data_IF_247212274072
#
_entry.id   IF_247212274072
#
_cell.length_a   1.000
_cell.length_b   1.000
_cell.length_c   1.000
_cell.angle_alpha   90.00
_cell.angle_beta   90.00
_cell.angle_gamma   90.00
#
_symmetry.space_group_name_H-M   'P 1'
#
loop_
_entity.id
_entity.type
_entity.pdbx_description
1 polymer ?
#
# COMPACT_ATOMS: atom_id res chain seq x y z
N UNK A 1 26.95 9.40 -66.02
CA UNK A 1 27.05 10.42 -64.40
C UNK A 1 25.71 10.72 -64.08
N UNK A 2 25.62 10.20 -62.70
CA UNK A 2 25.12 10.16 -61.47
C UNK A 2 25.83 10.07 -60.57
N UNK A 3 25.73 10.80 -59.37
CA UNK A 3 26.77 10.60 -58.12
C UNK A 3 26.14 9.87 -56.95
N UNK A 4 26.84 8.69 -56.23
CA UNK A 4 26.46 8.26 -55.08
C UNK A 4 26.66 9.49 -53.90
N UNK A 5 25.10 9.59 -52.84
CA UNK A 5 25.39 10.31 -51.69
C UNK A 5 25.03 8.99 -50.44
N UNK A 6 25.75 8.74 -49.66
CA UNK A 6 25.76 8.11 -48.75
C UNK A 6 24.70 8.70 -47.48
N UNK A 7 23.78 8.11 -46.65
CA UNK A 7 23.29 8.43 -45.67
C UNK A 7 24.31 8.95 -44.45
N UNK A 8 24.59 10.21 -43.90
CA UNK A 8 24.86 10.14 -42.67
C UNK A 8 24.31 10.29 -41.30
N UNK A 9 24.46 9.62 -40.29
CA UNK A 9 23.24 9.51 -38.82
C UNK A 9 24.31 10.29 -38.18
N UNK A 10 23.10 11.13 -37.33
CA UNK A 10 23.74 12.01 -36.42
C UNK A 10 23.66 11.06 -35.09
N UNK A 11 24.80 11.06 -34.64
CA UNK A 11 24.48 10.44 -32.85
C UNK A 11 24.38 11.55 -32.69
N UNK A 12 23.40 12.24 -31.59
CA UNK A 12 23.62 12.90 -30.11
C UNK A 12 23.82 12.46 -28.93
N UNK A 13 25.11 12.12 -29.17
CA UNK A 13 25.65 11.56 -27.06
C UNK A 13 25.55 12.36 -26.13
N UNK A 14 24.98 12.26 -25.42
CA UNK A 14 24.54 12.63 -23.97
C UNK A 14 26.24 12.89 -22.88
N UNK A 15 26.62 14.02 -23.00
CA UNK A 15 27.81 14.15 -22.20
C UNK A 15 27.72 13.98 -20.86
N UNK A 16 28.24 13.02 -19.78
CA UNK A 16 27.86 12.67 -18.68
C UNK A 16 29.58 13.60 -18.29
N UNK A 17 29.15 14.31 -17.42
CA UNK A 17 30.33 15.66 -16.07
C UNK A 17 30.82 14.27 -15.34
N UNK A 18 31.65 13.60 -15.10
CA UNK A 18 32.56 12.90 -14.64
C UNK A 18 33.61 14.06 -13.65
N UNK A 19 32.98 14.54 -12.21
CA UNK A 19 33.56 15.04 -11.30
C UNK A 19 34.75 14.40 -10.54
N UNK A 20 35.91 14.81 -11.19
CA UNK A 20 37.16 14.10 -10.52
C UNK A 20 37.13 14.53 -8.85
N UNK A 21 37.11 13.94 -8.12
CA UNK A 21 37.80 13.83 -6.74
C UNK A 21 39.27 12.95 -6.73
N UNK A 22 40.22 14.33 -6.34
CA UNK A 22 41.61 13.64 -6.61
C UNK A 22 42.19 12.72 -5.08
N UNK A 23 42.77 11.79 -5.59
CA UNK A 23 43.64 11.03 -4.58
C UNK A 23 44.65 11.82 -3.98
N UNK A 24 44.83 11.57 -2.46
CA UNK A 24 46.23 11.97 -2.10
C UNK A 24 47.01 10.80 -0.81
N UNK A 25 48.17 10.67 -1.76
CA UNK A 25 48.64 9.98 -1.39
C UNK A 25 49.59 10.30 -0.16
N UNK A 26 49.66 8.68 1.22
CA UNK A 26 49.97 9.34 2.22
C UNK A 26 51.84 9.91 2.77
N UNK A 27 51.77 10.62 3.49
CA UNK A 27 53.23 11.02 4.56
C UNK A 27 52.98 10.76 6.06
N UNK A 28 53.58 9.39 6.95
CA UNK A 28 53.83 9.71 8.15
C UNK A 28 54.52 10.41 8.69
N UNK A 29 54.00 11.32 9.80
CA UNK A 29 55.46 12.06 10.97
C UNK A 29 54.50 11.97 11.90
N UNK A 30 55.70 11.55 12.88
CA UNK A 30 55.40 11.42 14.68
C UNK A 30 55.71 12.80 15.12
N UNK A 31 55.02 12.84 16.15
CA UNK A 31 55.09 13.81 17.22
C UNK A 31 54.60 13.16 18.68
N UNK A 32 55.22 12.75 19.86
CA UNK A 32 54.61 13.45 21.04
C UNK A 32 54.59 14.13 21.90
N UNK A 33 53.82 14.29 23.07
CA UNK A 33 54.05 14.88 23.98
C UNK A 33 54.50 14.48 25.13
N UNK A 34 55.86 14.62 25.39
CA UNK A 34 55.69 13.91 27.30
C UNK A 34 55.66 14.74 28.64
N UNK A 35 54.79 14.16 28.94
CA UNK A 35 54.96 14.06 30.33
C UNK A 35 55.95 15.65 31.50
N UNK A 36 55.28 16.24 31.91
CA UNK A 36 55.66 16.36 33.38
C UNK A 36 54.64 16.39 34.78
N UNK A 37 54.87 14.60 35.30
CA UNK A 37 55.13 14.91 36.70
C UNK A 37 54.69 15.03 37.73
N UNK A 38 54.06 14.20 38.30
CA UNK A 38 54.61 13.75 40.25
C UNK A 38 53.61 14.50 40.83
N UNK A 39 53.05 14.51 42.24
CA UNK A 39 53.20 12.66 43.05
C UNK A 39 52.11 12.75 43.94
N UNK A 40 51.39 11.30 44.10
CA UNK A 40 50.89 10.71 44.98
C UNK A 40 49.60 11.01 45.23
N UNK A 41 48.69 10.65 45.59
CA UNK A 41 48.43 9.64 47.19
C UNK A 41 47.55 9.05 47.41
N UNK A 42 46.79 7.84 47.86
CA UNK A 42 45.65 7.35 49.09
C UNK A 42 44.64 7.73 48.40
N UNK A 43 43.28 6.60 49.15
CA UNK A 43 42.18 6.06 49.12
C UNK A 43 41.63 6.66 49.99
N UNK A 44 40.43 7.47 50.15
CA UNK A 44 39.25 7.40 51.02
C UNK A 44 37.94 7.28 50.36
N UNK A 45 37.16 6.14 50.78
CA UNK A 45 36.06 6.23 51.04
C UNK A 45 35.47 6.83 52.48
N UNK A 46 35.06 7.53 52.62
CA UNK A 46 33.79 7.75 53.81
C UNK A 46 32.51 8.74 53.27
N UNK A 47 31.27 8.02 53.20
CA UNK A 47 30.14 7.84 53.56
C UNK A 47 29.52 9.39 53.89
N UNK A 48 28.07 9.26 53.87
CA UNK A 48 27.33 10.44 54.90
C UNK A 48 26.65 11.62 54.19
N UNK A 49 25.77 12.12 54.48
CA UNK A 49 24.50 11.54 54.98
C UNK A 49 23.38 12.79 54.57
N UNK A 50 22.09 12.21 54.79
CA UNK A 50 20.79 13.25 55.36
C UNK A 50 20.19 14.24 54.08
N UNK A 51 18.85 14.32 53.73
CA UNK A 51 17.46 14.12 54.66
C UNK A 51 16.54 14.48 53.60
N UNK A 52 15.40 13.64 53.06
CA UNK A 52 13.91 12.98 53.88
C UNK A 52 13.40 14.25 54.21
N UNK A 53 11.82 14.43 53.43
CA UNK A 53 10.82 14.53 54.13
C UNK A 53 9.78 14.97 52.32
N UNK A 54 8.73 14.38 52.86
CA UNK A 54 7.76 13.73 53.70
C UNK A 54 6.63 13.37 53.16
N UNK A 55 6.25 12.00 53.18
CA UNK A 55 5.14 12.07 53.06
C UNK A 55 3.15 12.48 53.59
N UNK A 56 2.38 12.17 53.09
CA UNK A 56 0.91 11.64 53.30
C UNK A 56 -0.41 11.60 52.37
N UNK A 57 -0.73 10.46 52.85
CA UNK A 57 -2.09 9.56 52.41
C UNK A 57 -2.65 9.07 53.56
N UNK A 58 -3.84 8.89 53.48
CA UNK A 58 -5.31 9.35 53.14
C UNK A 58 -6.18 9.35 54.60
N UNK A 59 -7.59 9.68 54.35
CA UNK A 59 -8.23 8.33 54.43
C UNK A 59 -9.69 8.22 54.24
N UNK A 60 -10.62 7.14 53.45
CA UNK A 60 -11.55 6.50 53.57
C UNK A 60 -12.96 7.60 53.57
N UNK A 61 -14.19 6.80 52.80
CA UNK A 61 -14.94 5.26 52.29
C UNK A 61 -15.93 5.62 52.12
N UNK A 62 -16.49 4.07 51.79
CA UNK A 62 -18.12 3.78 51.26
C UNK A 62 -19.50 4.08 50.45
N UNK A 63 -20.01 3.83 50.16
CA UNK A 63 -20.99 2.34 50.24
C UNK A 63 -21.92 2.18 49.79
N UNK A 64 -22.37 0.76 48.70
CA UNK A 64 -24.21 0.57 48.25
C UNK A 64 -24.06 0.70 47.10
N UNK A 65 -24.56 -0.18 46.64
CA UNK A 65 -25.72 -2.02 46.70
C UNK A 65 -27.53 -1.62 46.53
N UNK A 66 -27.38 -2.26 45.31
CA UNK A 66 -29.27 -2.20 45.06
C UNK A 66 -30.06 -2.82 44.16
N UNK A 67 -29.30 -4.45 43.23
CA UNK A 67 -30.58 -4.91 43.38
C UNK A 67 -30.88 -5.67 41.82
N UNK A 68 -31.57 -6.13 41.12
CA UNK A 68 -32.56 -7.26 40.62
C UNK A 68 -33.29 -6.31 39.37
N UNK A 69 -34.23 -7.46 38.25
CA UNK A 69 -34.44 -7.47 37.09
C UNK A 69 -34.31 -8.43 35.83
N UNK A 70 -34.90 -9.65 36.22
CA UNK A 70 -35.16 -10.79 35.35
C UNK A 70 -36.36 -10.59 34.12
N UNK A 71 -36.03 -10.96 32.92
CA UNK A 71 -37.56 -10.97 32.33
C UNK A 71 -37.32 -12.18 30.91
N UNK A 72 -37.76 -12.89 30.75
CA UNK A 72 -38.03 -14.33 29.77
C UNK A 72 -38.73 -14.01 28.22
N UNK A 73 -38.44 -14.08 27.02
CA UNK A 73 -39.04 -14.70 25.88
C UNK A 73 -37.79 -15.16 24.85
N UNK A 74 -37.51 -15.97 24.13
CA UNK A 74 -38.93 -17.20 23.47
C UNK A 74 -40.05 -17.38 22.61
N UNK A 75 -40.10 -17.84 21.20
CA UNK A 75 -41.02 -17.96 20.40
C UNK A 75 -39.67 -17.38 18.80
N UNK A 76 -39.73 -18.40 18.12
CA UNK A 76 -40.43 -18.99 17.17
C UNK A 76 -40.76 -18.40 16.09
N UNK A 77 -40.92 -18.83 14.67
CA UNK A 77 -41.12 -19.86 13.93
C UNK A 77 -40.06 -20.49 12.87
N UNK A 78 -40.10 -21.59 12.13
CA UNK A 78 -39.64 -21.69 11.11
C UNK A 78 -40.16 -21.68 9.81
N UNK A 79 -40.11 -22.39 8.83
CA UNK A 79 -41.15 -22.73 7.72
C UNK A 79 -41.17 -21.12 6.50
N UNK A 80 -41.00 -21.34 5.37
CA UNK A 80 -41.83 -22.38 4.64
C UNK A 80 -41.89 -22.32 3.38
N UNK A 81 -41.99 -23.17 2.14
CA UNK A 81 -42.34 -23.08 0.78
C UNK A 81 -41.95 -22.18 -0.47
N UNK A 82 -41.22 -22.30 -1.49
CA UNK A 82 -41.61 -22.81 -2.53
C UNK A 82 -43.37 -22.45 -3.38
N UNK A 83 -42.71 -22.19 -5.04
CA UNK A 83 -43.82 -22.02 -5.67
C UNK A 83 -43.71 -21.89 -7.00
N UNK A 84 -43.13 -22.16 -7.85
CA UNK A 84 -42.76 -21.80 -9.35
C UNK A 84 -44.58 -22.06 -9.61
N UNK A 85 -45.00 -21.07 -10.72
CA UNK A 85 -46.43 -21.62 -11.39
C UNK A 85 -45.92 -20.75 -12.37
N UNK A 86 -45.63 -21.56 -13.65
CA UNK A 86 -46.20 -21.42 -15.12
C UNK A 86 -47.74 -21.26 -15.96
N UNK A 87 -48.47 -21.14 -16.40
CA UNK A 87 -49.65 -21.43 -16.94
C UNK A 87 -49.32 -21.16 -18.73
N UNK A 88 -49.46 -22.00 -19.41
CA UNK A 88 -49.81 -22.12 -20.82
C UNK A 88 -51.10 -21.74 -21.09
N UNK A 89 -51.61 -21.54 -22.46
CA UNK A 89 -52.84 -20.49 -22.66
C UNK A 89 -52.35 -20.55 -24.20
N UNK A 90 -51.95 -21.79 -24.82
CA UNK A 90 -52.48 -22.06 -26.47
C UNK A 90 -54.26 -21.35 -26.97
N UNK A 91 -54.06 -20.89 -27.92
CA UNK A 91 -55.70 -20.76 -28.88
C UNK A 91 -55.34 -20.54 -30.10
N UNK A 92 -55.68 -20.88 -31.41
CA UNK A 92 -55.26 -20.61 -32.78
C UNK A 92 -56.45 -20.70 -33.54
N UNK A 93 -56.01 -20.22 -35.21
CA UNK A 93 -56.74 -20.66 -36.38
C UNK A 93 -55.82 -19.71 -37.62
N UNK A 94 -56.08 -21.07 -38.11
CA UNK A 94 -55.43 -20.53 -39.74
C UNK A 94 -56.56 -19.65 -40.49
N UNK A 95 -56.12 -18.04 -41.46
CA UNK A 95 -56.48 -18.24 -42.66
C UNK A 95 -55.69 -18.89 -43.66
N UNK A 96 -55.75 -18.29 -45.14
CA UNK A 96 -54.74 -18.75 -46.25
C UNK A 96 -55.22 -18.07 -47.57
N UNK A 97 -54.47 -17.71 -47.83
CA UNK A 97 -53.90 -17.52 -49.25
C UNK A 97 -52.93 -16.14 -49.84
N UNK A 98 -52.25 -15.57 -50.67
CA UNK A 98 -51.78 -16.85 -51.98
C UNK A 98 -51.14 -16.29 -52.89
N UNK A 99 -50.27 -16.49 -53.92
CA UNK A 99 -49.47 -16.05 -55.04
C UNK A 99 -47.90 -15.43 -54.54
N UNK A 100 -46.84 -16.14 -55.15
CA UNK A 100 -45.71 -15.69 -56.09
C UNK A 100 -45.10 -14.50 -56.27
N UNK A 101 -43.60 -14.67 -56.14
CA UNK A 101 -42.90 -13.64 -56.54
C UNK A 101 -42.27 -12.48 -55.90
N UNK A 102 -41.00 -12.33 -55.91
CA UNK A 102 -39.69 -12.37 -56.64
C UNK A 102 -38.49 -12.18 -55.72
N UNK A 103 -37.25 -12.75 -55.76
CA UNK A 103 -36.01 -12.85 -55.26
C UNK A 103 -35.62 -11.96 -54.73
N UNK A 104 -35.00 -11.77 -53.18
CA UNK A 104 -33.41 -11.11 -52.87
C UNK A 104 -33.15 -11.68 -52.17
N UNK A 105 -31.56 -11.21 -51.56
CA UNK A 105 -30.63 -12.48 -51.50
C UNK A 105 -30.60 -13.01 -49.82
N UNK A 106 -30.54 -14.18 -49.34
CA UNK A 106 -29.90 -14.79 -47.43
C UNK A 106 -28.61 -13.35 -47.14
N UNK A 107 -29.17 -12.39 -46.93
CA UNK A 107 -28.24 -11.74 -46.44
C UNK A 107 -27.96 -11.55 -44.90
N UNK A 108 -26.75 -11.36 -44.83
CA UNK A 108 -25.69 -10.62 -43.18
C UNK A 108 -26.62 -12.08 -41.64
N UNK A 109 -25.72 -12.94 -41.54
CA UNK A 109 -25.29 -13.06 -40.41
C UNK A 109 -24.52 -12.29 -39.64
N UNK A 110 -25.58 -11.39 -39.08
CA UNK A 110 -24.73 -9.99 -38.13
C UNK A 110 -24.07 -10.60 -36.83
N UNK A 111 -22.78 -11.05 -37.08
CA UNK A 111 -21.70 -10.68 -36.20
C UNK A 111 -21.27 -9.43 -35.94
N UNK A 112 -22.00 -9.16 -34.68
CA UNK A 112 -21.63 -7.91 -33.76
C UNK A 112 -20.55 -7.85 -33.50
N UNK A 113 -19.22 -8.19 -34.38
CA UNK A 113 -17.84 -7.93 -33.71
C UNK A 113 -17.48 -6.39 -32.94
N UNK A 114 -17.82 -6.54 -31.65
CA UNK A 114 -17.33 -5.36 -31.05
C UNK A 114 -16.36 -4.60 -31.38
N UNK A 115 -15.96 -3.39 -31.12
CA UNK A 115 -14.45 -3.01 -31.60
C UNK A 115 -13.78 -3.73 -30.66
N UNK A 116 -12.88 -3.25 -30.93
CA UNK A 116 -11.50 -3.66 -30.12
C UNK A 116 -11.36 -2.72 -28.48
N UNK A 117 -10.98 -2.92 -27.34
CA UNK A 117 -10.66 -1.65 -26.75
C UNK A 117 -9.77 -1.16 -27.19
N UNK A 118 -9.71 0.21 -25.87
CA UNK A 118 -8.77 0.91 -26.62
C UNK A 118 -7.24 0.42 -25.47
N UNK A 119 -5.76 0.44 -26.38
CA UNK A 119 -4.90 -0.02 -25.92
C UNK A 119 -4.59 0.58 -24.47
N UNK A 120 -4.82 1.98 -24.36
CA UNK A 120 -4.39 2.94 -22.93
C UNK A 120 -5.75 3.10 -22.52
N UNK A 121 -5.78 3.29 -21.41
CA UNK A 121 -7.01 3.41 -20.23
C UNK A 121 -6.44 4.40 -19.37
N UNK A 122 -7.56 5.47 -18.77
CA UNK A 122 -6.80 6.38 -17.74
C UNK A 122 -7.89 5.91 -16.24
N UNK A 123 -7.15 5.95 -15.47
CA UNK A 123 -7.80 5.57 -13.71
C UNK A 123 -7.56 6.53 -12.82
N UNK A 124 -8.61 6.94 -12.51
CA UNK A 124 -8.58 7.80 -11.02
C UNK A 124 -8.31 6.60 -9.95
N UNK A 125 -8.01 6.76 -8.69
CA UNK A 125 -7.36 6.25 -8.05
C UNK A 125 -7.90 6.82 -6.77
N UNK A 126 -8.83 6.55 -5.59
CA UNK A 126 -9.41 7.17 -4.23
C UNK A 126 -8.80 6.47 -3.10
N UNK A 127 -8.27 6.95 -2.64
CA UNK A 127 -7.89 6.15 -1.10
C UNK A 127 -8.26 6.91 -0.13
N UNK A 128 -9.14 6.00 0.24
CA UNK A 128 -10.64 6.28 1.71
C UNK A 128 -9.56 5.96 2.74
N UNK A 129 -8.94 6.52 3.62
CA UNK A 129 -7.77 6.15 4.71
C UNK A 129 -8.73 6.31 5.57
N UNK A 130 -9.08 5.24 6.44
CA UNK A 130 -10.06 5.49 7.60
C UNK A 130 -9.70 5.15 8.94
N UNK A 131 -8.17 4.91 8.83
CA UNK A 131 -7.18 4.73 10.14
C UNK A 131 -7.95 5.37 11.14
N UNK A 132 -8.17 5.28 12.10
CA UNK A 132 -8.77 5.79 13.41
C UNK A 132 -8.89 4.68 14.59
N UNK A 133 -8.99 5.14 16.03
CA UNK A 133 -9.12 4.67 17.14
C UNK A 133 -10.61 3.96 17.04
N UNK A 134 -11.71 4.72 16.35
CA UNK A 134 -12.85 3.80 15.85
C UNK A 134 -13.02 2.69 15.00
N UNK A 135 -11.73 2.62 14.23
CA UNK A 135 -11.79 1.46 13.16
C UNK A 135 -11.00 0.37 13.69
N UNK A 136 -9.62 0.90 14.73
CA UNK A 136 -9.31 0.10 15.31
C UNK A 136 -9.40 -0.04 17.09
N UNK A 137 -10.92 -0.33 16.93
CA UNK A 137 -10.93 -0.01 18.51
C UNK A 137 -10.01 -0.97 19.64
N UNK A 138 -9.09 -0.81 20.44
CA UNK A 138 -8.15 -1.98 20.93
C UNK A 138 -7.30 -1.24 21.20
N UNK A 139 -6.63 -0.37 20.54
CA UNK A 139 -5.65 0.89 21.27
C UNK A 139 -6.23 1.53 22.30
N UNK A 140 -6.05 2.14 23.37
CA UNK A 140 -5.84 2.81 23.48
C UNK A 140 -5.86 4.53 23.18
N UNK A 141 -6.82 5.15 23.29
CA UNK A 141 -6.89 6.32 22.24
C UNK A 141 -5.64 7.27 22.30
N UNK A 142 -4.67 7.12 22.81
CA UNK A 142 -2.99 7.52 22.75
C UNK A 142 -2.08 6.50 22.12
N UNK A 143 -2.47 5.55 21.91
CA UNK A 143 -1.48 4.71 20.94
C UNK A 143 -1.70 4.76 19.68
N UNK A 144 -3.29 5.65 18.89
CA UNK A 144 -3.05 5.71 17.10
C UNK A 144 -2.47 7.15 17.54
N UNK A 145 -1.21 6.90 16.49
CA UNK A 145 -0.96 8.39 16.25
C UNK A 145 -1.24 9.68 16.11
N UNK A 146 -0.97 10.48 16.72
CA UNK A 146 -1.72 12.20 15.98
C UNK A 146 -1.56 12.15 14.93
N UNK A 147 -0.18 11.66 13.70
CA UNK A 147 -0.26 11.98 12.66
C UNK A 147 -0.03 10.63 11.76
N UNK A 148 -1.48 10.43 12.37
CA UNK A 148 -1.54 8.67 11.31
C UNK A 148 -2.06 9.18 9.99
N UNK A 149 -0.85 8.33 9.14
CA UNK A 149 -0.85 8.52 8.01
C UNK A 149 -1.06 7.57 6.83
N UNK A 150 -1.39 7.11 5.94
CA UNK A 150 -0.15 6.34 4.78
C UNK A 150 0.80 7.52 3.92
N UNK A 151 1.98 7.12 4.21
CA UNK A 151 3.53 8.17 3.53
C UNK A 151 2.81 8.39 2.04
N UNK A 152 3.97 8.88 1.54
CA UNK A 152 4.14 8.75 -0.39
C UNK A 152 4.16 7.41 -0.55
N UNK A 153 3.02 7.47 -1.56
CA UNK A 153 2.34 6.29 -2.30
C UNK A 153 3.55 5.77 -3.57
N UNK A 154 3.36 4.82 -3.85
CA UNK A 154 4.89 4.55 -4.86
C UNK A 154 4.42 3.20 -5.62
N UNK A 155 5.11 3.04 -6.93
CA UNK A 155 5.12 1.49 -7.39
C UNK A 155 5.12 1.55 -8.87
N UNK A 156 3.86 1.18 -9.88
CA UNK A 156 4.43 0.83 -11.07
C UNK A 156 3.09 0.36 -11.93
N UNK A 157 3.14 0.42 -13.13
CA UNK A 157 2.04 -0.21 -13.96
C UNK A 157 3.43 -1.12 -14.80
N UNK A 158 2.84 -2.76 -14.99
CA UNK A 158 3.73 -3.85 -15.42
C UNK A 158 3.01 -4.56 -15.73
N UNK A 159 3.54 -5.66 -16.41
CA UNK A 159 3.46 -7.21 -16.82
C UNK A 159 3.51 -8.58 -15.86
N UNK A 160 3.42 -9.22 -15.91
CA UNK A 160 3.49 -10.74 -15.10
C UNK A 160 5.27 -10.90 -15.07
N UNK A 161 6.11 -10.43 -15.47
CA UNK A 161 7.39 -10.39 -15.35
C UNK A 161 8.28 -9.36 -14.42
N UNK A 162 7.60 -8.22 -13.78
CA UNK A 162 7.91 -7.48 -12.71
C UNK A 162 7.10 -7.91 -11.45
N UNK A 163 7.89 -7.90 -10.38
CA UNK A 163 6.98 -8.34 -8.95
C UNK A 163 8.06 -7.35 -7.92
N UNK A 164 7.54 -6.70 -7.13
CA UNK A 164 8.07 -5.12 -6.31
C UNK A 164 7.88 -5.85 -4.27
N UNK A 165 7.01 -6.39 -4.23
CA UNK A 165 6.16 -7.23 -2.88
C UNK A 165 5.25 -8.25 -3.54
N UNK A 166 5.72 -9.80 -2.55
CA UNK A 166 4.42 -10.78 -2.74
C UNK A 166 4.66 -11.33 -1.05
N UNK A 167 3.34 -11.63 -0.31
CA UNK A 167 3.24 -12.14 0.55
C UNK A 167 4.33 -13.52 0.34
N UNK A 168 5.13 -13.47 1.35
CA UNK A 168 6.24 -14.54 1.80
C UNK A 168 6.92 -14.34 1.20
N UNK A 169 7.60 -13.47 0.64
CA UNK A 169 8.58 -13.21 -0.15
C UNK A 169 9.81 -12.04 1.39
N UNK A 170 10.51 -11.84 1.48
CA UNK A 170 11.47 -10.99 2.04
C UNK A 170 11.40 -9.45 1.07
N UNK A 171 11.47 -8.33 1.80
CA UNK A 171 11.30 -7.43 1.04
C UNK A 171 12.84 -6.95 0.62
N UNK A 172 12.65 -5.98 -0.35
CA UNK A 172 13.50 -5.85 -1.56
C UNK A 172 14.57 -4.21 -0.27
N UNK A 173 15.27 -4.04 -1.05
CA UNK A 173 16.02 -2.60 -0.54
C UNK A 173 15.05 -1.69 -0.77
N UNK A 174 13.93 -1.60 -1.37
CA UNK A 174 13.13 -0.05 -1.94
C UNK A 174 12.07 -0.42 -0.74
N UNK A 175 11.59 -1.87 -0.65
CA UNK A 175 10.88 -2.18 0.37
C UNK A 175 10.91 -1.81 1.99
N UNK A 176 11.59 -2.04 1.76
CA UNK A 176 12.79 -1.85 3.11
C UNK A 176 12.86 -0.10 3.99
N UNK A 177 13.02 0.64 2.49
CA UNK A 177 13.09 2.20 2.98
C UNK A 177 11.05 3.06 2.71
N UNK A 178 10.34 1.69 2.09
CA UNK A 178 9.74 2.43 1.74
C UNK A 178 8.51 1.95 3.62
N UNK A 179 8.81 0.31 3.90
CA UNK A 179 8.11 0.31 5.07
C UNK A 179 8.71 1.42 6.35
N UNK A 180 9.88 1.67 6.32
CA UNK A 180 10.35 1.73 7.57
C UNK A 180 10.78 3.35 7.66
N UNK A 181 10.36 4.32 6.51
CA UNK A 181 10.81 5.92 6.79
C UNK A 181 9.54 6.32 5.85
N UNK A 182 8.21 5.52 4.66
CA UNK A 182 7.83 6.38 4.00
C UNK A 182 8.20 6.84 2.66
N UNK A 183 9.21 6.67 2.25
CA UNK A 183 10.22 7.09 1.44
C UNK A 183 10.02 6.48 0.13
N UNK A 184 9.89 6.32 -1.29
CA UNK A 184 9.86 5.33 -2.35
C UNK A 184 11.07 5.20 -3.20
N UNK A 185 11.88 6.05 -2.68
CA UNK A 185 13.07 6.56 -3.71
C UNK A 185 13.71 5.65 -3.99
N UNK A 186 14.20 4.56 -3.58
CA UNK A 186 14.60 3.43 -3.71
C UNK A 186 13.87 2.25 -4.75
N UNK A 187 12.78 2.26 -3.91
CA UNK A 187 11.73 1.62 -4.92
C UNK A 187 11.51 1.79 -6.52
N UNK A 188 11.66 3.42 -6.50
CA UNK A 188 11.82 4.03 -7.91
C UNK A 188 12.71 3.38 -8.49
N UNK A 189 13.94 3.29 -7.88
CA UNK A 189 15.06 2.69 -8.79
C UNK A 189 14.76 1.43 -9.62
N UNK A 190 14.19 0.67 -8.37
CA UNK A 190 13.53 -0.53 -8.56
C UNK A 190 12.64 -1.27 -9.96
N UNK A 191 12.00 0.08 -9.75
CA UNK A 191 10.78 0.24 -10.70
C UNK A 191 11.29 0.77 -12.25
N UNK A 192 12.78 1.22 -12.44
CA UNK A 192 13.39 2.07 -13.37
C UNK A 192 13.95 0.41 -13.81
N UNK A 193 14.41 -0.29 -12.99
CA UNK A 193 15.29 -1.34 -13.07
C UNK A 193 14.21 -2.54 -13.87
N UNK A 194 12.45 -2.51 -13.74
CA UNK A 194 11.77 -3.14 -14.34
C UNK A 194 11.42 -2.59 -15.66
N UNK A 195 11.46 -1.43 -15.93
CA UNK A 195 11.33 -0.28 -16.96
C UNK A 195 12.29 -0.93 -17.84
N UNK A 196 13.80 -0.63 -17.91
CA UNK A 196 14.53 -0.92 -18.53
C UNK A 196 14.99 -2.38 -18.86
N UNK A 197 14.18 -3.48 -17.62
CA UNK A 197 13.87 -5.19 -18.13
C UNK A 197 12.78 -5.21 -19.71
N UNK A 198 12.40 -4.18 -19.70
CA UNK A 198 10.86 -4.61 -20.59
C UNK A 198 9.57 -5.12 -19.79
N UNK A 199 9.62 -5.08 -18.17
CA UNK A 199 8.44 -5.80 -17.44
C UNK A 199 7.48 -4.73 -17.20
N UNK A 200 8.19 -3.13 -16.79
CA UNK A 200 6.81 -1.93 -16.38
C UNK A 200 7.27 -1.32 -17.62
N UNK A 201 6.28 0.10 -17.56
CA UNK A 201 5.56 0.87 -18.59
C UNK A 201 5.95 2.29 -17.65
N UNK A 202 5.37 2.42 -16.48
CA UNK A 202 5.56 3.59 -15.55
C UNK A 202 5.66 3.48 -14.04
N UNK A 203 6.68 4.21 -13.94
CA UNK A 203 6.95 4.69 -12.10
C UNK A 203 5.90 5.44 -11.50
N UNK A 204 5.12 4.96 -11.03
CA UNK A 204 4.24 5.55 -10.43
C UNK A 204 4.69 5.87 -8.65
N UNK A 205 4.58 7.31 -8.26
CA UNK A 205 4.87 8.09 -7.23
C UNK A 205 4.33 9.74 -7.25
N UNK A 206 3.45 9.56 -5.91
CA UNK A 206 3.36 10.91 -4.98
C UNK A 206 3.83 11.10 -3.88
N UNK A 207 4.33 12.05 -3.70
CA UNK A 207 5.37 12.79 -3.07
C UNK A 207 4.15 13.39 -1.62
N UNK A 208 3.14 13.02 -1.12
CA UNK A 208 2.20 13.59 -0.30
C UNK A 208 1.43 12.44 0.49
N UNK A 209 0.97 12.72 1.94
CA UNK A 209 0.10 11.66 2.75
C UNK A 209 -1.17 11.87 2.17
N UNK A 210 -1.48 10.41 2.51
CA UNK A 210 -2.81 10.23 2.64
C UNK A 210 -3.45 9.72 3.89
N UNK A 211 -4.12 11.68 4.41
CA UNK A 211 -4.60 11.15 5.86
C UNK A 211 -5.71 11.02 5.81
N UNK A 212 -6.32 10.11 7.14
CA UNK A 212 -7.56 9.77 7.44
C UNK A 212 -8.34 11.03 8.32
N UNK A 213 -9.64 11.04 7.55
CA UNK A 213 -10.49 12.64 8.40
C UNK A 213 -9.97 13.28 9.46
N UNK A 214 -9.26 12.49 10.62
CA UNK A 214 -9.07 12.95 12.18
C UNK A 214 -7.46 13.63 12.12
N UNK A 215 -6.67 13.29 10.83
CA UNK A 215 -5.48 13.75 10.82
C UNK A 215 -5.22 14.63 9.84
N UNK A 216 -5.42 16.66 10.56
CA UNK A 216 -5.50 17.79 9.53
C UNK A 216 -4.08 18.42 9.71
N UNK A 217 -2.64 17.68 9.04
CA UNK A 217 -1.39 18.66 8.94
C UNK A 217 -0.73 18.77 7.39
N UNK A 218 0.10 20.00 7.41
CA UNK A 218 0.14 20.24 6.19
C UNK A 218 1.31 19.28 5.65
N UNK A 219 1.38 17.93 5.74
CA UNK A 219 1.69 17.20 4.44
C UNK A 219 0.28 16.44 4.09
N UNK A 220 -0.60 16.43 4.39
CA UNK A 220 -1.70 15.82 3.61
C UNK A 220 -1.99 16.64 2.70
N UNK A 221 -2.17 15.32 1.51
CA UNK A 221 -2.68 16.35 0.04
C UNK A 221 -3.76 15.52 0.03
N UNK A 222 -4.56 15.58 -1.47
CA UNK A 222 -5.54 15.00 -2.59
C UNK A 222 -5.79 13.61 -1.77
N UNK A 223 -6.80 12.94 -1.47
CA UNK A 223 -7.14 11.68 -1.20
C UNK A 223 -7.39 10.81 -2.51
N UNK A 224 -7.10 11.50 -3.65
CA UNK A 224 -7.57 11.09 -5.22
C UNK A 224 -5.71 11.65 -5.71
N UNK A 225 -5.40 10.28 -6.52
CA UNK A 225 -4.42 10.40 -7.99
C UNK A 225 -4.57 9.96 -9.04
N UNK A 226 -4.14 9.87 -10.28
CA UNK A 226 -4.75 9.40 -11.50
C UNK A 226 -3.85 9.06 -12.32
N UNK A 227 -3.98 7.73 -12.94
CA UNK A 227 -2.82 6.75 -13.68
C UNK A 227 -3.50 6.46 -15.19
N UNK A 228 -2.29 6.08 -16.07
CA UNK A 228 -2.34 5.89 -17.45
C UNK A 228 -1.93 4.49 -17.12
N UNK A 229 -2.28 3.37 -18.43
CA UNK A 229 -2.54 1.93 -17.62
C UNK A 229 -2.31 1.46 -19.65
N UNK A 230 -1.98 0.36 -20.08
CA UNK A 230 -1.67 -0.29 -21.54
C UNK A 230 -1.84 -1.33 -21.08
N UNK A 231 -2.71 -2.12 -22.34
CA UNK A 231 -2.78 -3.70 -22.34
C UNK A 231 -1.86 -4.72 -22.03
N UNK A 232 -0.62 -4.33 -22.46
CA UNK A 232 0.67 -4.47 -22.37
C UNK A 232 1.37 -4.50 -20.59
N UNK A 233 0.81 -3.59 -19.88
CA UNK A 233 1.32 -3.01 -19.03
C UNK A 233 0.34 -3.12 -17.80
N UNK A 234 -0.60 -3.92 -18.03
CA UNK A 234 -2.03 -3.65 -17.33
C UNK A 234 -2.33 -4.27 -15.56
N UNK A 235 -1.08 -4.52 -15.44
CA UNK A 235 -1.31 -4.83 -13.96
C UNK A 235 -0.88 -3.61 -13.15
N UNK A 236 -1.12 -3.29 -11.97
CA UNK A 236 -0.91 -2.28 -11.09
C UNK A 236 -0.11 -2.66 -9.32
N UNK A 237 0.92 -2.37 -9.40
CA UNK A 237 1.31 -2.66 -8.03
C UNK A 237 1.43 -0.96 -6.97
N UNK A 238 0.95 -1.12 -6.36
CA UNK A 238 0.96 0.08 -5.25
C UNK A 238 1.30 0.10 -3.67
N UNK A 239 2.21 0.26 -2.99
CA UNK A 239 2.97 0.80 -1.86
C UNK A 239 3.15 2.02 -1.09
N UNK A 240 2.09 2.01 0.64
CA UNK A 240 2.79 3.15 0.99
C UNK A 240 2.78 2.50 2.87
N UNK A 241 3.59 3.28 3.76
CA UNK A 241 3.65 3.09 5.03
C UNK A 241 2.93 3.32 5.54
N UNK A 242 1.93 2.65 6.90
CA UNK A 242 1.72 3.55 7.74
C UNK A 242 2.13 3.84 8.50
N UNK A 243 2.20 5.33 8.41
CA UNK A 243 2.82 6.21 9.23
C UNK A 243 2.36 7.09 10.48
N UNK A 244 3.23 7.05 11.58
CA UNK A 244 4.24 6.17 12.02
C UNK A 244 4.08 4.70 12.17
N UNK A 245 5.22 3.80 11.88
CA UNK A 245 5.01 2.30 12.56
C UNK A 245 6.50 1.90 11.92
N UNK A 246 7.20 0.80 12.65
CA UNK A 246 8.32 0.20 12.71
C UNK A 246 8.28 0.01 11.27
N UNK A 247 7.73 -0.67 10.39
CA UNK A 247 7.91 -1.44 8.83
C UNK A 247 6.33 -1.92 8.02
N UNK A 248 5.39 -0.82 9.16
CA UNK A 248 4.07 -0.98 8.45
C UNK A 248 3.92 -1.02 7.30
N UNK A 249 2.63 -1.08 6.30
CA UNK A 249 2.46 -1.22 4.91
C UNK A 249 0.59 -1.58 4.62
N UNK A 250 0.19 -0.60 3.75
CA UNK A 250 -0.58 -0.85 2.62
C UNK A 250 -0.21 -0.98 1.24
N UNK A 251 -0.75 -1.73 0.57
CA UNK A 251 -0.85 -1.76 -0.65
C UNK A 251 -1.55 -2.73 -1.35
N UNK A 252 -1.08 -2.98 -2.77
CA UNK A 252 -2.34 -3.97 -3.77
C UNK A 252 -0.50 -4.41 -4.24
N UNK A 253 -0.53 -6.02 -4.90
CA UNK A 253 0.80 -6.46 -5.86
C UNK A 253 -0.48 -6.98 -7.06
N UNK A 254 0.17 -6.71 -7.91
CA UNK A 254 -0.05 -7.20 -9.44
C UNK A 254 -1.82 -7.18 -9.66
N UNK A 255 -2.13 -6.16 -9.03
CA UNK A 255 -3.68 -5.84 -9.48
C UNK A 255 -4.21 -5.73 -10.91
N UNK A 256 -4.79 -6.57 -11.45
CA UNK A 256 -5.16 -6.57 -13.12
C UNK A 256 -6.17 -5.70 -13.20
N UNK A 257 -6.13 -4.65 -14.20
CA UNK A 257 -7.17 -3.92 -14.92
C UNK A 257 -7.16 -4.04 -15.57
N UNK A 258 -7.03 -4.64 -16.87
CA UNK A 258 -7.60 -5.85 -17.81
C UNK A 258 -7.84 -7.06 -17.54
N UNK A 259 -9.13 -7.59 -18.10
CA UNK A 259 -9.09 -8.79 -17.62
C UNK A 259 -10.50 -9.32 -19.15
N UNK A 260 -9.96 -10.57 -19.04
CA UNK A 260 -11.11 -11.19 -20.27
C UNK A 260 -11.02 -10.85 -21.72
N UNK A 261 -10.17 -9.56 -22.00
CA UNK A 261 -9.90 -8.60 -22.87
C UNK A 261 -11.31 -7.54 -23.01
N UNK A 262 -10.78 -7.22 -21.70
CA UNK A 262 -11.70 -5.55 -21.17
C UNK A 262 -11.27 -4.93 -20.77
N UNK A 263 -11.35 -3.52 -20.27
CA UNK A 263 -10.93 -2.50 -19.08
C UNK A 263 -12.20 -2.88 -17.99
N UNK A 264 -11.93 -2.94 -16.74
CA UNK A 264 -12.50 -3.05 -15.54
C UNK A 264 -12.67 -1.45 -15.40
N UNK A 265 -14.00 -1.39 -15.47
CA UNK A 265 -14.55 -0.19 -15.14
C UNK A 265 -14.64 0.61 -13.52
N UNK A 266 -15.23 -0.25 -12.87
CA UNK A 266 -14.37 -0.03 -11.25
C UNK A 266 -14.24 -1.18 -10.30
N UNK A 267 -12.57 -0.94 -9.86
CA UNK A 267 -12.52 -2.01 -9.05
C UNK A 267 -11.98 -1.26 -7.50
N UNK A 268 -12.71 -1.99 -6.57
CA UNK A 268 -12.47 -1.74 -5.09
C UNK A 268 -11.58 -2.61 -4.43
N UNK A 269 -10.37 -2.29 -3.11
CA UNK A 269 -9.60 -2.82 -2.91
C UNK A 269 -9.98 -2.60 -1.74
N UNK A 270 -9.85 -3.90 -0.50
CA UNK A 270 -9.99 -3.21 0.77
C UNK A 270 -8.15 -3.37 1.03
N UNK A 271 -7.94 -1.93 1.79
CA UNK A 271 -6.58 -1.91 2.29
C UNK A 271 -6.10 -2.69 3.87
N UNK A 272 -5.50 -3.43 3.68
CA UNK A 272 -5.60 -4.25 4.99
C UNK A 272 -3.66 -4.19 5.47
N UNK A 273 -3.78 -4.26 6.76
CA UNK A 273 -2.35 -4.54 6.80
C UNK A 273 -1.19 -4.98 6.99
N UNK A 274 -0.22 -4.95 6.32
CA UNK A 274 1.28 -5.80 6.16
C UNK A 274 2.22 -5.38 6.71
N UNK A 275 2.97 -6.80 7.30
CA UNK A 275 4.48 -6.24 8.41
C UNK A 275 5.62 -6.59 7.25
N UNK A 276 6.74 -5.64 7.69
CA UNK A 276 7.68 -5.76 6.35
C UNK A 276 8.34 -7.13 6.72
N UNK A 277 8.61 -6.99 7.97
CA UNK A 277 10.37 -8.20 8.55
C UNK A 277 11.10 -8.05 8.46
N UNK A 278 11.60 -6.46 8.77
CA UNK A 278 12.12 -5.50 9.27
C UNK A 278 12.76 -5.29 10.42
N UNK A 279 11.60 -4.53 11.03
CA UNK A 279 11.63 -4.45 12.67
C UNK A 279 10.82 -5.61 13.51
N UNK A 280 10.94 -6.04 14.80
CA UNK A 280 10.47 -6.47 15.57
C UNK A 280 9.86 -6.02 16.71
N UNK A 281 8.77 -4.98 16.79
CA UNK A 281 8.17 -4.30 17.52
C UNK A 281 7.02 -4.19 17.34
N UNK A 282 6.28 -4.31 18.00
CA UNK A 282 4.66 -4.71 17.64
C UNK A 282 3.90 -3.41 18.15
N UNK A 283 4.17 -2.35 17.93
CA UNK A 283 3.40 -0.85 18.15
C UNK A 283 4.17 0.25 17.26
N UNK A 284 3.31 1.07 17.01
CA UNK A 284 4.00 2.35 16.21
C UNK A 284 5.12 2.63 16.32
N UNK A 285 6.29 2.57 17.27
CA UNK A 285 7.88 3.06 16.97
C UNK A 285 8.42 2.78 15.84
N UNK A 286 8.61 4.05 15.20
CA UNK A 286 9.29 4.01 13.93
C UNK A 286 10.42 3.49 13.75
N UNK A 287 11.31 3.88 14.49
CA UNK A 287 13.11 3.64 14.89
C UNK A 287 12.99 2.00 15.68
N UNK A 288 12.14 1.16 15.46
CA UNK A 288 11.74 0.14 15.85
C UNK A 288 12.92 -0.95 16.17
N UNK A 289 13.13 -2.40 16.94
CA UNK A 289 14.46 -3.21 17.05
C UNK A 289 14.53 -3.67 15.85
N UNK A 290 15.32 -3.83 14.99
CA UNK A 290 15.35 -4.76 13.82
C UNK A 290 15.03 -6.38 13.68
N UNK A 291 14.41 -6.80 13.04
CA UNK A 291 14.10 -8.18 12.97
C UNK A 291 15.52 -8.59 12.25
N UNK A 292 16.43 -9.79 13.30
CA UNK A 292 17.54 -10.59 12.68
C UNK A 292 17.20 -12.16 12.81
N UNK A 293 17.41 -12.63 11.87
CA UNK A 293 17.16 -12.78 10.65
C UNK A 293 15.70 -11.93 10.08
N UNK A 294 15.74 -11.17 8.79
CA UNK A 294 14.44 -11.09 8.54
C UNK A 294 13.55 -11.65 8.21
N UNK A 295 12.45 -11.50 8.19
CA UNK A 295 11.36 -12.72 8.54
C UNK A 295 10.98 -12.08 6.49
N UNK A 296 10.00 -12.98 6.44
CA UNK A 296 9.04 -12.35 4.81
C UNK A 296 7.69 -11.57 5.41
N UNK A 297 7.52 -11.00 4.65
CA UNK A 297 6.49 -9.81 4.13
C UNK A 297 4.99 -11.12 4.57
N UNK A 298 4.50 -10.20 5.52
CA UNK A 298 2.97 -10.94 6.28
C UNK A 298 1.66 -10.02 6.32
N UNK A 299 0.80 -10.76 6.34
CA UNK A 299 -0.63 -9.86 6.59
C UNK A 299 -0.78 -9.66 8.49
N UNK A 300 -0.93 -8.61 8.88
CA UNK A 300 -1.15 -9.08 10.57
C UNK A 300 -2.40 -9.53 10.67
N UNK A 301 -2.65 -10.58 10.91
CA UNK A 301 -3.69 -11.91 11.30
C UNK A 301 -4.13 -11.37 12.81
N UNK A 302 -4.20 -10.65 13.77
CA UNK A 302 -4.98 -10.52 14.81
C UNK A 302 -4.13 -9.71 15.49
N UNK A 303 -5.28 -8.94 16.54
CA UNK A 303 -4.40 -7.85 17.79
C UNK A 303 -3.36 -8.52 19.04
N UNK A 304 -3.42 -10.22 18.58
CA UNK A 304 -2.05 -10.90 19.61
C UNK A 304 -0.81 -10.72 19.03
N UNK A 305 -0.30 -10.17 17.86
CA UNK A 305 0.42 -10.19 16.37
C UNK A 305 0.68 -8.62 16.79
N UNK A 306 0.38 -7.77 16.33
CA UNK A 306 0.49 -6.24 16.56
C UNK A 306 -0.87 -5.70 16.60
N UNK A 307 -0.90 -4.27 17.52
CA UNK A 307 -2.03 -3.71 18.35
C UNK A 307 -2.90 -3.26 17.29
N UNK A 308 -2.12 -3.20 16.27
CA UNK A 308 -2.87 -2.60 15.19
C UNK A 308 -4.65 -3.93 14.75
N UNK A 309 -3.90 -5.11 14.59
CA UNK A 309 -5.32 -6.46 14.46
C UNK A 309 -5.20 -6.08 12.97
N UNK A 310 -6.38 -7.22 12.18
CA UNK A 310 -6.24 -7.42 10.86
C UNK A 310 -7.25 -6.51 10.09
N UNK A 311 -7.51 -5.26 11.19
CA UNK A 311 -8.64 -3.98 10.18
C UNK A 311 -8.46 -4.09 8.94
N UNK A 312 -9.47 -3.67 8.18
CA UNK A 312 -9.26 -2.58 7.27
C UNK A 312 -9.02 -1.27 7.24
N UNK A 313 -7.97 -0.88 6.78
CA UNK A 313 -7.77 0.46 7.12
C UNK A 313 -8.53 1.91 6.68
N UNK A 314 -9.33 1.00 4.99
CA UNK A 314 -9.55 1.61 4.52
C UNK A 314 -10.14 0.51 3.03
N UNK A 315 -9.87 1.57 1.99
CA UNK A 315 -9.50 0.81 0.57
C UNK A 315 -9.22 2.16 -0.75
N UNK A 316 -8.69 1.27 -1.66
CA UNK A 316 -8.47 1.83 -2.87
C UNK A 316 -9.71 1.58 -3.66
N UNK A 317 -10.00 2.54 -4.45
CA UNK A 317 -11.19 2.27 -5.49
C UNK A 317 -10.55 2.94 -7.24
N UNK A 318 -10.37 1.82 -7.90
CA UNK A 318 -10.09 2.36 -9.39
C UNK A 318 -10.97 2.21 -9.91
N UNK A 319 -11.16 3.16 -10.66
CA UNK A 319 -12.11 4.10 -11.60
C UNK A 319 -12.25 4.61 -12.87
N UNK A 320 -12.83 3.88 -13.84
CA UNK A 320 -11.89 4.24 -15.09
C UNK A 320 -12.48 5.40 -16.21
N UNK A 321 -11.78 6.69 -16.04
CA UNK A 321 -12.56 7.76 -16.53
C UNK A 321 -12.64 7.47 -18.01
N UNK A 322 -11.54 6.58 -19.14
CA UNK A 322 -11.55 6.74 -20.60
C UNK A 322 -10.92 5.27 -20.89
#
# INVERSE_FOLDING_TARGET
MAVDVARSSTLVGVLVLAACVPLVDGTVAQSEPQSTGELGGDALDPSATNAESGATTPPDASSGDGTDGAGTTKGSDAEGSTGVHATDGSDGSNDSSGSNGETSDPDGSSSTTASPPAELAHYRIRIDNTWSERTHPGTDPSLVPEYAHFSWLGGATHDDGADFWELGALASPGMVQMAESGLTLVLMDEVQAAIDGGHADAALSWQQWFCPPATDVPGCGEPEVEIDVTQAFSRVTLVSMLGPSPDLFIGVDGLPLFVDGAWVQTLVVDLHPYDGGTRSDHDFTMDGALQLPPLPISVIASTDDHILGPGSLGTMTFERLW
#
